data_IF_045497840254
#
_entry.id   IF_045497840254
#
_cell.length_a   1.000
_cell.length_b   1.000
_cell.length_c   1.000
_cell.angle_alpha   90.00
_cell.angle_beta   90.00
_cell.angle_gamma   90.00
#
_symmetry.space_group_name_H-M   'P 1'
#
loop_
_entity.id
_entity.type
_entity.pdbx_description
1 polymer ?
#
# COMPACT_ATOMS: atom_id res chain seq x y z
N UNK A 1 -17.82 9.21 -5.12
CA UNK A 1 -16.75 10.31 -5.48
C UNK A 1 -15.19 9.38 -5.08
N UNK A 2 -14.21 9.74 -5.90
CA UNK A 2 -13.18 9.12 -5.55
C UNK A 2 -12.06 9.49 -5.23
N UNK A 3 -12.31 10.02 -3.42
CA UNK A 3 -11.68 10.58 -2.41
C UNK A 3 -9.85 9.83 -2.56
N UNK A 4 -9.23 9.65 -3.40
CA UNK A 4 -7.89 9.13 -2.91
C UNK A 4 -6.86 10.00 -2.26
N UNK A 5 -6.68 9.89 -0.96
CA UNK A 5 -5.37 10.76 -0.38
C UNK A 5 -4.24 10.37 -0.47
N UNK A 6 -3.23 11.71 -0.98
CA UNK A 6 -2.18 11.39 -0.87
C UNK A 6 -1.32 11.82 0.14
N UNK A 7 -0.19 10.62 0.84
CA UNK A 7 0.86 11.15 1.91
C UNK A 7 1.70 10.91 1.13
N UNK A 8 2.46 11.85 1.85
CA UNK A 8 3.94 11.98 1.92
C UNK A 8 4.68 10.98 3.02
N UNK A 9 5.51 10.68 2.37
CA UNK A 9 6.06 9.59 3.53
C UNK A 9 7.58 10.13 3.67
N UNK A 10 8.32 9.86 4.80
CA UNK A 10 9.37 10.35 5.01
C UNK A 10 10.22 9.03 5.49
N UNK A 11 11.48 8.85 5.32
CA UNK A 11 12.26 7.82 5.67
C UNK A 11 12.60 8.04 7.13
N UNK A 12 12.60 6.80 8.15
CA UNK A 12 12.97 7.45 9.73
C UNK A 12 14.56 7.42 9.86
N UNK A 13 15.34 8.07 10.42
CA UNK A 13 16.38 8.68 10.79
C UNK A 13 17.18 7.51 12.12
N UNK A 14 15.63 7.31 12.65
CA UNK A 14 16.32 7.04 13.88
C UNK A 14 15.88 5.19 14.42
N UNK A 15 15.88 4.46 13.33
CA UNK A 15 15.31 3.22 13.61
C UNK A 15 16.16 1.87 12.24
N UNK A 16 16.79 0.76 12.23
CA UNK A 16 17.17 0.61 11.32
C UNK A 16 15.78 -0.30 10.67
N UNK A 17 16.11 -0.24 9.41
CA UNK A 17 14.78 -0.71 8.58
C UNK A 17 14.60 -1.91 8.92
N UNK A 18 15.38 -3.06 9.37
CA UNK A 18 14.70 -4.54 9.86
C UNK A 18 13.92 -4.47 11.16
N UNK A 19 14.83 -3.43 11.98
CA UNK A 19 13.81 -3.23 13.66
C UNK A 19 12.56 -3.27 13.22
N UNK A 20 12.41 -2.10 12.24
CA UNK A 20 10.92 -1.19 11.94
C UNK A 20 10.19 -2.03 11.30
N UNK A 21 10.50 -2.82 10.38
CA UNK A 21 10.19 -3.96 9.51
C UNK A 21 9.97 -5.26 10.89
N UNK A 22 10.59 -5.79 11.70
CA UNK A 22 9.95 -6.93 12.28
C UNK A 22 9.10 -6.82 13.71
N UNK A 23 9.16 -5.60 13.69
CA UNK A 23 8.07 -4.69 14.96
C UNK A 23 6.76 -4.39 14.11
N UNK A 24 6.58 -4.04 12.71
CA UNK A 24 5.48 -3.96 11.88
C UNK A 24 5.20 -5.29 11.79
N UNK A 25 5.49 -5.93 11.17
CA UNK A 25 5.49 -7.46 10.96
C UNK A 25 4.50 -8.01 12.60
N UNK A 26 5.06 -8.24 13.77
CA UNK A 26 4.61 -8.75 14.72
C UNK A 26 3.28 -7.82 14.84
N UNK A 27 3.10 -6.18 14.62
CA UNK A 27 2.13 -5.69 14.50
C UNK A 27 0.70 -6.36 13.97
N UNK A 28 1.15 -6.22 12.84
CA UNK A 28 -0.04 -6.88 11.68
C UNK A 28 -0.25 -7.69 12.27
N UNK A 29 0.65 -8.91 12.35
CA UNK A 29 -0.05 -10.69 13.08
C UNK A 29 -0.52 -10.45 14.20
N UNK A 30 -0.37 -9.84 15.03
CA UNK A 30 -1.53 -9.66 16.30
C UNK A 30 -3.02 -8.87 15.77
N UNK A 31 -3.10 -7.79 15.00
CA UNK A 31 -3.92 -7.80 14.05
C UNK A 31 -4.74 -8.07 13.79
N UNK A 32 -3.83 -9.48 13.22
CA UNK A 32 -4.41 -10.17 11.84
C UNK A 32 -4.81 -10.02 10.40
N UNK A 33 -3.98 -9.07 10.58
CA UNK A 33 -4.11 -8.37 9.03
C UNK A 33 -3.15 -9.11 7.99
N UNK A 34 -3.61 -9.30 6.67
CA UNK A 34 -1.99 -9.55 5.72
C UNK A 34 -1.69 -8.53 4.81
N UNK A 35 -0.30 -8.38 4.79
CA UNK A 35 0.37 -7.39 4.12
C UNK A 35 0.92 -7.87 2.65
N UNK A 36 0.62 -7.61 1.76
CA UNK A 36 1.43 -8.17 0.17
C UNK A 36 1.57 -6.96 -0.26
N UNK A 37 3.12 -7.82 -0.22
CA UNK A 37 4.09 -5.93 -0.95
C UNK A 37 4.27 -6.80 -2.80
N UNK A 38 3.46 -5.81 -3.17
CA UNK A 38 3.24 -6.49 -5.04
C UNK A 38 4.45 -5.67 -5.83
N UNK A 39 5.46 -5.97 -5.99
CA UNK A 39 6.41 -5.31 -6.86
C UNK A 39 6.38 -5.84 -8.21
N UNK A 40 6.44 -4.79 -8.82
CA UNK A 40 6.89 -5.36 -10.73
C UNK A 40 7.02 -3.70 -11.13
N UNK A 41 7.72 -4.27 -12.49
CA UNK A 41 7.88 -2.92 -13.68
C UNK A 41 6.76 -2.14 -13.91
N UNK A 42 7.35 -0.99 -13.94
CA UNK A 42 5.81 -0.01 -14.53
C UNK A 42 5.58 -0.59 -15.92
N UNK A 43 3.80 -0.70 -16.47
CA UNK A 43 3.51 -1.09 -16.97
C UNK A 43 2.98 -2.36 -17.40
N UNK A 44 3.67 -3.21 -16.17
CA UNK A 44 3.19 -4.86 -16.45
C UNK A 44 2.09 -5.23 -16.24
N UNK A 45 0.66 -4.11 -16.24
CA UNK A 45 -0.47 -4.92 -15.81
C UNK A 45 -1.17 -4.92 -14.45
N UNK A 46 -0.11 -4.80 -13.50
CA UNK A 46 -0.22 -4.69 -12.37
C UNK A 46 -1.74 -4.14 -11.69
N UNK A 47 -1.86 -3.21 -11.84
CA UNK A 47 -3.07 -2.27 -11.89
C UNK A 47 -4.39 -3.43 -12.43
N UNK A 48 -4.23 -3.90 -13.33
CA UNK A 48 -5.42 -4.78 -13.95
C UNK A 48 -6.07 -5.55 -13.16
N UNK A 49 -4.81 -6.81 -12.99
CA UNK A 49 -4.66 -7.72 -12.15
C UNK A 49 -5.33 -7.44 -10.91
N UNK A 50 -4.88 -6.40 -9.54
CA UNK A 50 -4.66 -6.19 -8.72
C UNK A 50 -6.48 -5.72 -8.91
N UNK A 51 -7.27 -5.05 -9.49
CA UNK A 51 -8.48 -5.43 -9.79
C UNK A 51 -9.21 -5.87 -9.91
N UNK A 52 -8.96 -6.76 -10.61
CA UNK A 52 -9.85 -7.99 -10.91
C UNK A 52 -9.90 -8.62 -9.82
N UNK A 53 -8.31 -8.84 -8.40
CA UNK A 53 -8.53 -9.42 -7.32
C UNK A 53 -9.23 -9.00 -6.84
N UNK A 54 -9.44 -7.87 -6.08
CA UNK A 54 -10.30 -6.71 -5.55
C UNK A 54 -11.72 -7.19 -5.92
N UNK A 55 -12.38 -7.22 -7.02
CA UNK A 55 -13.51 -7.67 -7.32
C UNK A 55 -13.80 -9.00 -7.13
N UNK A 56 -13.31 -10.16 -7.28
CA UNK A 56 -13.44 -11.45 -7.08
C UNK A 56 -13.03 -11.65 -4.89
N UNK A 57 -12.72 -10.89 -4.51
CA UNK A 57 -12.25 -11.24 -2.57
C UNK A 57 -12.82 -10.04 -1.93
N UNK A 58 -13.42 -8.94 -2.20
CA UNK A 58 -14.05 -7.91 -2.00
C UNK A 58 -15.59 -8.11 -1.01
N UNK A 59 -15.77 -9.62 -1.44
CA UNK A 59 -17.15 -9.56 -0.72
C UNK A 59 -16.44 -11.08 0.35
N UNK A 60 -15.49 -10.80 0.69
CA UNK A 60 -15.01 -11.67 1.51
C UNK A 60 -13.76 -11.04 2.55
N UNK A 61 -13.36 -9.94 1.73
CA UNK A 61 -12.21 -9.34 2.72
C UNK A 61 -12.54 -8.08 2.17
N UNK A 62 -12.31 -7.28 3.24
CA UNK A 62 -12.00 -5.46 3.93
C UNK A 62 -10.37 -5.11 3.28
N UNK A 63 -10.42 -4.95 2.15
CA UNK A 63 -9.43 -4.65 1.30
C UNK A 63 -8.75 -3.13 1.16
N UNK A 64 -7.80 -2.72 1.29
CA UNK A 64 -7.07 -0.97 1.43
C UNK A 64 -5.78 -1.82 0.43
N UNK A 65 -5.71 -0.54 -0.50
CA UNK A 65 -4.32 -0.49 -1.51
C UNK A 65 -3.70 0.63 -1.35
N UNK A 66 -2.23 0.64 -1.08
CA UNK A 66 -1.33 1.69 -0.82
C UNK A 66 -0.70 1.64 -2.36
N UNK A 67 -0.50 2.51 -2.89
CA UNK A 67 0.25 3.09 -4.01
C UNK A 67 1.75 3.70 -3.90
N UNK A 68 2.37 3.01 -4.17
CA UNK A 68 3.53 4.05 -4.05
C UNK A 68 3.78 4.07 -5.46
N UNK A 69 3.81 5.39 -5.88
CA UNK A 69 4.29 5.76 -7.40
C UNK A 69 4.90 7.30 -7.37
N UNK A 70 5.98 7.47 -8.30
CA UNK A 70 6.58 8.60 -8.09
C UNK A 70 5.93 10.10 -8.68
N UNK A 71 4.94 10.23 -9.34
CA UNK A 71 4.16 11.34 -10.00
C UNK A 71 2.77 11.12 -10.18
N UNK A 72 2.15 10.14 -9.75
CA UNK A 72 0.91 10.04 -10.86
C UNK A 72 -0.34 8.89 -9.67
N UNK A 73 -1.64 9.86 -9.42
CA UNK A 73 -2.43 9.26 -8.65
C UNK A 73 -3.86 8.54 -9.15
N UNK A 74 -3.39 8.03 -10.66
CA UNK A 74 -4.04 7.43 -11.74
C UNK A 74 -4.29 6.17 -11.53
N UNK A 75 -3.26 5.12 -10.86
CA UNK A 75 -3.29 3.93 -10.12
C UNK A 75 -3.86 3.58 -9.04
N UNK A 76 -3.94 4.44 -7.79
CA UNK A 76 -5.10 4.46 -6.80
C UNK A 76 -6.34 4.82 -6.99
N UNK A 77 -6.68 6.17 -8.03
CA UNK A 77 -7.85 6.33 -8.61
C UNK A 77 -8.69 5.50 -8.98
N UNK A 78 -8.29 4.34 -9.95
CA UNK A 78 -8.61 2.91 -10.44
C UNK A 78 -8.94 2.76 -9.38
N UNK A 79 -7.86 1.76 -8.56
CA UNK A 79 -8.08 0.77 -7.38
C UNK A 79 -9.45 1.67 -6.43
N UNK A 80 -9.64 3.18 -6.12
CA UNK A 80 -10.66 3.40 -5.95
C UNK A 80 -12.22 3.22 -6.48
N UNK A 81 -11.99 3.02 -7.41
CA UNK A 81 -13.46 2.81 -8.14
C UNK A 81 -14.00 2.04 -8.33
N UNK A 82 -13.18 0.70 -7.66
CA UNK A 82 -13.65 -0.85 -6.84
C UNK A 82 -14.78 -0.87 -5.92
N UNK A 83 -14.59 -0.06 -5.11
CA UNK A 83 -14.73 0.73 -3.79
C UNK A 83 -13.80 -0.20 -3.07
N UNK A 84 -12.70 -0.55 -3.12
CA UNK A 84 -11.75 -0.22 -2.04
C UNK A 84 -10.90 0.41 -1.66
N UNK A 85 -10.59 1.00 -0.30
CA UNK A 85 -9.65 1.51 0.71
C UNK A 85 -8.75 2.20 -0.88
N UNK A 86 -8.41 3.04 -0.93
CA UNK A 86 -7.14 3.58 -1.57
C UNK A 86 -6.66 4.79 -1.36
N UNK A 87 -5.06 4.58 -0.85
CA UNK A 87 -3.97 5.92 -0.66
C UNK A 87 -2.97 6.06 -1.57
N UNK A 88 -2.79 6.88 -1.69
CA UNK A 88 -1.51 7.36 -2.86
C UNK A 88 -0.36 7.43 -1.96
N UNK A 89 1.13 6.99 -1.75
CA UNK A 89 2.41 7.56 -1.17
C UNK A 89 3.33 7.96 -2.11
N UNK A 90 3.43 9.15 -1.54
CA UNK A 90 4.85 10.01 -2.15
C UNK A 90 5.88 9.96 -1.44
N UNK A 91 6.81 9.22 -2.56
CA UNK A 91 8.60 8.97 -1.72
C UNK A 91 9.70 9.91 -1.58
N UNK A 92 9.11 11.08 -2.27
CA UNK A 92 10.41 11.92 -2.69
C UNK A 92 10.98 11.91 -3.86
N UNK A 93 10.97 10.98 -4.11
CA UNK A 93 11.38 10.18 -5.66
C UNK A 93 12.31 8.58 -5.36
N UNK A 94 12.19 8.22 -3.94
CA UNK A 94 12.82 7.13 -3.67
C UNK A 94 11.96 5.86 -4.67
N UNK A 95 12.70 5.40 -4.94
CA UNK A 95 12.28 4.28 -5.79
C UNK A 95 11.06 2.91 -4.93
N UNK A 96 11.53 2.84 -3.95
CA UNK A 96 11.07 1.84 -2.94
C UNK A 96 10.17 2.49 -1.76
N UNK A 97 9.60 1.90 -0.94
CA UNK A 97 9.45 2.03 0.08
C UNK A 97 10.25 1.33 1.20
N UNK A 98 10.56 1.73 2.46
CA UNK A 98 11.02 1.67 3.73
C UNK A 98 10.23 1.07 4.87
N UNK A 99 10.23 0.36 5.65
CA UNK A 99 8.89 -0.20 6.45
C UNK A 99 8.91 1.34 7.49
N UNK A 100 8.91 2.00 7.90
CA UNK A 100 9.03 3.16 8.43
C UNK A 100 8.16 4.21 7.56
N UNK A 101 8.29 4.12 5.87
CA UNK A 101 7.19 4.72 5.04
C UNK A 101 5.89 3.75 4.95
N UNK A 102 6.36 2.26 4.72
CA UNK A 102 5.53 1.76 5.13
C UNK A 102 4.33 2.01 6.30
N UNK A 103 5.06 1.89 7.49
CA UNK A 103 4.37 1.86 8.23
C UNK A 103 3.34 3.15 8.14
N UNK A 104 4.02 4.18 8.43
CA UNK A 104 2.94 5.70 7.82
C UNK A 104 1.91 5.93 6.79
N UNK A 105 1.74 4.85 6.00
CA UNK A 105 0.78 4.56 4.98
C UNK A 105 -0.57 3.55 5.55
N UNK A 106 0.27 2.76 6.48
CA UNK A 106 -0.99 1.98 6.99
C UNK A 106 -1.59 2.61 8.46
N UNK A 107 -0.79 2.98 9.16
CA UNK A 107 -1.51 4.25 9.97
C UNK A 107 -2.56 5.07 9.40
N UNK A 108 -2.03 5.61 8.47
CA UNK A 108 -2.78 7.13 7.76
C UNK A 108 -4.85 5.59 7.00
N UNK A 109 -4.21 4.55 6.60
CA UNK A 109 -5.28 3.99 5.92
C UNK A 109 -6.43 3.44 6.72
N UNK A 110 -6.11 3.09 8.17
CA UNK A 110 -6.58 2.41 9.14
C UNK A 110 -6.79 1.25 9.07
N UNK A 111 -5.60 0.40 9.83
CA UNK A 111 -6.03 -0.75 9.63
C UNK A 111 -7.31 -2.03 9.93
N UNK A 112 -7.41 -1.07 11.20
CA UNK A 112 -8.46 -1.86 12.43
C UNK A 112 -9.66 -2.35 11.45
N UNK A 113 -10.05 -1.50 10.21
CA UNK A 113 -11.15 -2.27 9.46
C UNK A 113 -10.36 -2.72 7.97
N UNK A 114 -9.75 -3.38 8.01
CA UNK A 114 -8.93 -3.92 6.77
C UNK A 114 -8.68 -5.59 7.09
N UNK A 115 -8.63 -6.82 6.35
CA UNK A 115 -8.08 -7.87 6.25
C UNK A 115 -7.29 -8.13 5.68
N UNK A 116 -6.89 -7.62 4.45
CA UNK A 116 -5.91 -7.50 3.74
C UNK A 116 -5.23 -5.93 2.93
N UNK A 117 -4.07 -6.14 3.12
CA UNK A 117 -3.38 -4.51 2.55
C UNK A 117 -2.18 -5.16 1.41
N UNK A 118 -2.59 -4.22 0.27
CA UNK A 118 -1.64 -4.39 -0.98
C UNK A 118 -0.76 -3.20 -0.79
N UNK A 119 0.23 -3.58 -0.87
CA UNK A 119 1.07 -2.16 -1.20
C UNK A 119 1.71 -2.26 -2.71
N UNK A 120 1.46 -1.51 -3.28
CA UNK A 120 2.12 -2.13 -4.95
C UNK A 120 2.72 -0.81 -5.18
N UNK A 121 4.29 -1.54 -5.28
CA UNK A 121 5.60 -1.00 -5.02
C UNK A 121 6.05 -0.92 -7.03
N UNK A 122 6.63 0.40 -7.20
CA UNK A 122 7.31 0.37 -8.48
C UNK A 122 8.71 -0.05 -8.53
N UNK A 123 8.88 -1.24 -8.59
CA UNK A 123 10.06 -1.84 -8.31
C UNK A 123 11.07 -1.81 -9.27
N UNK A 124 11.96 -1.27 -8.81
CA UNK A 124 13.21 -0.95 -10.03
C UNK A 124 13.84 -2.44 -9.80
N UNK A 125 13.60 -3.75 -10.58
CA UNK A 125 14.08 -4.61 -10.29
C UNK A 125 15.43 -4.62 -11.08
#
# INVERSE_FOLDING_TARGET
MDNVKILEVKQSIFASNDEQAAALRAELKQEKIFLLNLMSAPGSGKTTTLRRTIAALQNELRIGVMEADIDSDVDARAIAETGAKAIQLHTGGMCHLDAGMTEQGLREIGTHDLDLVVLENVGNL
#
